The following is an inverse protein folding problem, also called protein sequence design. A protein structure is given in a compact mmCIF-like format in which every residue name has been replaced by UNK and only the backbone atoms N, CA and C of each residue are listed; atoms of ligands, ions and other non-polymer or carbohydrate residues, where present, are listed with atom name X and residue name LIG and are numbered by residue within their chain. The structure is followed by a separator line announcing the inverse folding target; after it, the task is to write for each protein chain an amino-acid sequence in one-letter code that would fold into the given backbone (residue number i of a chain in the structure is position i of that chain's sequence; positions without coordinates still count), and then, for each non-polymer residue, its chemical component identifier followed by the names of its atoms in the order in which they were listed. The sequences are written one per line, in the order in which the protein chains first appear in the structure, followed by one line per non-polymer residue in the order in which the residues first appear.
data_IF_852487240070
#
_entry.id   IF_852487240070
#
_cell.length_a   1.000
_cell.length_b   1.000
_cell.length_c   1.000
_cell.angle_alpha   90.00
_cell.angle_beta   90.00
_cell.angle_gamma   90.00
#
_symmetry.space_group_name_H-M   'P 1'
#
loop_
_entity.id
_entity.type
_entity.pdbx_description
1 polymer ?
#
# COMPACT_ATOMS: atom_id res chain seq x y z
N UNK A 1 -0.14 -10.94 11.90
CA UNK A 1 -0.84 -10.20 13.28
C UNK A 1 -2.10 -9.45 12.83
N UNK A 2 -2.79 -9.42 14.17
CA UNK A 2 -4.21 -8.86 14.13
C UNK A 2 -3.86 -7.21 13.23
N UNK A 3 -4.87 -6.78 12.53
CA UNK A 3 -4.91 -5.58 12.37
C UNK A 3 -5.18 -4.36 13.50
N UNK A 4 -4.48 -3.41 13.78
CA UNK A 4 -4.69 -2.74 14.81
C UNK A 4 -6.03 -1.39 14.35
N UNK A 5 -6.88 -1.63 14.75
CA UNK A 5 -7.64 0.22 14.24
C UNK A 5 -6.98 1.27 14.54
N UNK A 6 -7.25 2.34 13.72
CA UNK A 6 -6.63 3.34 13.39
C UNK A 6 -7.60 4.30 14.53
N UNK A 7 -8.95 4.19 14.35
CA UNK A 7 -9.88 5.12 14.64
C UNK A 7 -11.37 4.27 14.51
N UNK A 8 -12.46 4.85 14.87
CA UNK A 8 -13.64 4.58 15.00
C UNK A 8 -14.32 5.78 14.78
N UNK A 9 -15.19 5.61 13.18
CA UNK A 9 -15.68 6.67 12.58
C UNK A 9 -17.37 6.27 12.71
N UNK A 10 -18.08 7.07 12.22
CA UNK A 10 -19.22 6.76 11.51
C UNK A 10 -20.04 7.12 10.52
N UNK A 11 -20.33 6.20 9.18
CA UNK A 11 -20.05 6.76 7.81
C UNK A 11 -21.97 6.78 8.37
N UNK A 12 -22.19 8.19 6.91
CA UNK A 12 -23.36 8.95 7.45
C UNK A 12 -23.87 9.21 6.46
N UNK A 13 -25.06 9.14 5.77
CA UNK A 13 -25.66 9.67 4.59
C UNK A 13 -27.21 9.43 5.07
N UNK A 14 -27.91 10.80 5.24
CA UNK A 14 -29.16 11.30 5.47
C UNK A 14 -29.20 10.78 6.57
N UNK A 15 -30.27 10.27 6.87
CA UNK A 15 -30.81 10.09 8.46
C UNK A 15 -30.06 8.09 8.96
N UNK A 16 -29.45 7.92 7.75
CA UNK A 16 -28.52 6.42 8.16
C UNK A 16 -27.05 6.51 9.04
N UNK A 17 -26.34 5.91 10.21
CA UNK A 17 -25.41 6.23 10.59
C UNK A 17 -24.88 4.71 10.64
N UNK A 18 -23.57 4.62 10.28
CA UNK A 18 -22.87 3.35 10.29
C UNK A 18 -21.84 3.09 10.88
N UNK A 19 -21.51 2.48 12.01
CA UNK A 19 -20.73 2.75 13.02
C UNK A 19 -19.04 1.70 12.43
N UNK A 20 -18.26 2.39 12.09
CA UNK A 20 -16.96 1.72 11.49
C UNK A 20 -16.03 1.76 12.00
N UNK A 21 -14.73 0.90 12.21
CA UNK A 21 -13.31 1.13 12.38
C UNK A 21 -13.17 0.80 11.29
N UNK A 22 -11.85 1.86 11.35
CA UNK A 22 -11.09 2.44 10.10
C UNK A 22 -9.43 1.62 10.58
N UNK A 23 -8.85 1.23 9.41
CA UNK A 23 -7.60 0.65 9.32
C UNK A 23 -6.83 1.09 7.92
N UNK A 24 -5.21 1.09 8.21
CA UNK A 24 -4.38 1.14 7.08
C UNK A 24 -4.51 -0.01 6.14
N UNK A 25 -4.45 0.57 4.75
CA UNK A 25 -4.49 -0.81 3.79
C UNK A 25 -2.83 -1.10 3.63
N UNK A 26 -2.27 -0.20 3.98
CA UNK A 26 -0.90 -0.14 3.62
C UNK A 26 0.23 -0.66 4.87
N UNK A 27 0.79 -1.62 4.74
CA UNK A 27 1.63 -1.80 5.85
C UNK A 27 3.00 -1.27 5.69
N UNK A 28 3.31 -0.06 6.47
CA UNK A 28 4.90 0.79 6.46
C UNK A 28 6.00 -0.43 7.14
N UNK A 29 5.62 -1.26 7.31
CA UNK A 29 6.46 -2.06 7.97
C UNK A 29 7.86 -2.91 7.45
N UNK A 30 7.05 -2.62 5.79
CA UNK A 30 8.03 -3.59 5.29
C UNK A 30 9.77 -2.45 4.81
N UNK A 31 9.38 -1.34 5.30
CA UNK A 31 10.75 -0.83 4.93
C UNK A 31 11.87 -0.48 5.53
N UNK A 32 13.04 -1.00 5.15
CA UNK A 32 14.45 -1.21 5.90
C UNK A 32 14.50 0.06 6.27
N UNK A 33 14.37 0.50 7.85
CA UNK A 33 14.47 1.74 8.70
C UNK A 33 16.14 1.51 8.88
N UNK A 34 16.62 2.58 8.58
CA UNK A 34 18.47 3.10 9.15
C UNK A 34 18.21 3.96 9.85
N UNK A 35 18.78 3.62 11.43
CA UNK A 35 18.98 4.65 12.21
C UNK A 35 20.36 5.41 12.22
N UNK A 36 20.51 6.89 11.76
CA UNK A 36 21.47 7.72 11.77
C UNK A 36 22.88 7.96 12.87
N UNK A 37 23.50 7.17 12.65
CA UNK A 37 24.82 7.11 13.77
C UNK A 37 26.46 8.07 13.50
N UNK A 38 26.98 8.45 14.41
CA UNK A 38 28.18 8.72 14.17
C UNK A 38 29.15 7.43 13.63
N UNK A 39 30.13 8.01 12.96
CA UNK A 39 31.30 6.92 12.40
C UNK A 39 31.60 6.33 13.46
N UNK A 40 31.64 6.49 15.07
CA UNK A 40 31.88 5.29 15.63
C UNK A 40 30.42 4.36 16.37
N UNK A 41 29.55 4.53 15.71
CA UNK A 41 27.98 3.96 15.90
C UNK A 41 27.14 4.54 17.15
N UNK A 42 27.49 5.92 17.51
CA UNK A 42 26.70 6.57 18.50
C UNK A 42 25.67 7.34 17.81
N UNK A 43 24.30 7.47 18.42
CA UNK A 43 23.08 7.55 18.26
C UNK A 43 23.30 8.71 18.08
N UNK A 44 22.76 9.36 16.97
CA UNK A 44 22.78 11.07 16.49
C UNK A 44 21.20 12.14 17.17
N UNK A 45 20.83 13.39 17.78
CA UNK A 45 20.05 14.21 17.62
C UNK A 45 19.57 14.70 16.98
N UNK A 46 18.29 14.81 16.20
CA UNK A 46 18.34 16.17 15.31
C UNK A 46 17.97 17.36 16.59
N UNK A 47 18.52 18.58 16.95
CA UNK A 47 17.86 19.74 17.31
C UNK A 47 18.52 21.25 16.17
N UNK A 48 16.90 21.88 16.77
CA UNK A 48 16.84 23.03 15.99
C UNK A 48 17.35 24.33 16.30
N UNK A 49 18.21 25.13 15.54
CA UNK A 49 19.41 26.16 15.76
C UNK A 49 18.51 27.08 15.22
N UNK A 50 18.41 28.31 15.74
CA UNK A 50 18.09 29.62 15.21
C UNK A 50 18.98 30.13 14.48
N UNK A 51 18.41 30.79 13.06
CA UNK A 51 19.72 30.89 11.80
C UNK A 51 20.21 32.12 12.37
N UNK A 52 19.53 33.26 12.80
CA UNK A 52 20.12 34.37 13.49
C UNK A 52 21.37 34.43 14.45
N UNK A 53 20.73 33.40 16.04
CA UNK A 53 21.27 34.03 17.04
C UNK A 53 22.09 32.53 17.37
N UNK A 54 22.53 31.20 16.27
CA UNK A 54 23.28 30.27 16.54
C UNK A 54 22.54 29.43 17.65
N UNK A 55 21.44 29.43 18.16
CA UNK A 55 21.28 29.09 19.98
C UNK A 55 20.29 27.85 19.01
N UNK A 56 20.35 27.22 20.36
CA UNK A 56 19.24 25.70 20.01
C UNK A 56 17.79 26.33 20.52
N UNK A 57 16.81 25.72 19.79
CA UNK A 57 15.59 26.15 20.34
C UNK A 57 14.73 24.90 20.50
N UNK A 58 14.27 24.80 21.68
CA UNK A 58 13.03 24.15 21.92
C UNK A 58 12.10 23.92 20.99
N UNK A 59 11.22 22.71 21.05
CA UNK A 59 10.59 22.78 20.02
C UNK A 59 8.97 23.38 20.74
N UNK A 60 9.03 23.57 21.99
CA UNK A 60 8.05 24.33 22.98
C UNK A 60 7.96 25.79 22.08
N UNK A 61 9.24 26.30 21.73
CA UNK A 61 9.34 27.62 21.34
C UNK A 61 8.90 27.99 19.96
N UNK A 62 8.59 27.19 19.35
CA UNK A 62 8.82 27.46 17.85
C UNK A 62 7.31 27.90 17.61
N UNK A 63 6.84 28.66 16.77
CA UNK A 63 5.76 29.11 16.28
C UNK A 63 5.73 28.53 14.45
N UNK A 64 4.29 28.67 14.20
CA UNK A 64 4.18 28.64 12.76
C UNK A 64 4.24 29.77 11.96
N UNK A 65 5.07 30.16 11.19
CA UNK A 65 4.93 31.57 10.11
C UNK A 65 5.07 31.01 8.99
N UNK A 66 3.31 32.07 8.18
CA UNK A 66 3.48 32.07 6.94
C UNK A 66 4.20 33.04 6.44
N UNK A 67 5.06 32.19 5.30
CA UNK A 67 5.56 33.98 4.71
C UNK A 67 5.22 33.82 3.38
N UNK A 68 4.65 35.47 3.04
CA UNK A 68 3.46 36.15 2.57
C UNK A 68 4.74 36.57 1.22
N UNK A 69 5.77 37.34 1.40
CA UNK A 69 6.65 37.85 0.69
C UNK A 69 7.90 37.78 1.31
N UNK A 70 9.09 37.42 0.63
CA UNK A 70 10.47 37.11 1.21
C UNK A 70 10.78 37.92 2.32
N UNK A 71 11.38 37.30 3.48
CA UNK A 71 11.69 37.58 4.94
C UNK A 71 10.48 38.58 5.88
N UNK A 72 9.20 37.85 5.46
CA UNK A 72 7.82 38.48 6.04
C UNK A 72 7.32 37.42 6.10
N UNK A 73 7.04 37.00 7.69
CA UNK A 73 6.21 36.50 8.12
C UNK A 73 4.77 36.68 8.87
N UNK A 74 3.56 35.93 8.64
CA UNK A 74 2.37 35.85 9.10
C UNK A 74 2.65 34.63 10.68
N UNK A 75 2.56 35.15 11.89
CA UNK A 75 3.24 34.26 13.01
C UNK A 75 1.82 33.59 12.85
N UNK A 76 1.54 32.65 13.59
CA UNK A 76 0.59 31.85 14.12
C UNK A 76 0.48 31.15 15.31
N UNK A 77 -0.12 31.22 16.44
CA UNK A 77 0.02 30.89 17.37
C UNK A 77 -0.80 29.45 17.05
N UNK A 78 -0.29 28.57 18.09
CA UNK A 78 -1.17 27.17 17.94
C UNK A 78 -2.46 26.76 18.64
N UNK A 79 -2.98 27.91 19.61
CA UNK A 79 -4.18 27.98 19.93
C UNK A 79 -5.33 28.58 18.44
N UNK A 80 -4.61 29.69 17.79
CA UNK A 80 -5.20 30.46 16.34
C UNK A 80 -5.24 29.40 15.65
N UNK A 81 -4.50 28.49 15.41
CA UNK A 81 -4.26 27.50 14.32
C UNK A 81 -5.53 26.35 14.88
N UNK A 82 -5.49 26.00 15.80
CA UNK A 82 -6.60 25.01 16.48
C UNK A 82 -7.83 25.53 16.21
N UNK A 83 -8.08 26.90 16.19
CA UNK A 83 -9.31 27.90 16.35
C UNK A 83 -10.28 28.11 14.61
N UNK A 84 -8.58 27.59 13.82
CA UNK A 84 -9.65 27.44 11.83
C UNK A 84 -9.05 25.89 11.62
N UNK A 85 -8.61 25.09 12.65
CA UNK A 85 -9.19 24.05 12.69
C UNK A 85 -10.47 23.21 12.46
N UNK A 86 -11.08 23.18 11.31
CA UNK A 86 -12.04 22.37 11.57
C UNK A 86 -12.12 20.99 12.61
N UNK A 87 -13.29 21.00 13.47
CA UNK A 87 -12.84 20.08 14.70
C UNK A 87 -13.11 18.60 14.27
N UNK A 88 -11.91 17.47 14.49
CA UNK A 88 -11.85 16.31 13.99
C UNK A 88 -12.99 16.06 13.93
N UNK A 89 -13.61 15.70 12.69
CA UNK A 89 -14.91 14.87 12.57
C UNK A 89 -14.97 13.16 13.05
N UNK A 90 -15.37 12.79 13.56
CA UNK A 90 -15.66 11.03 13.68
C UNK A 90 -16.63 10.59 12.57
N UNK A 91 -17.36 11.58 12.49
CA UNK A 91 -17.77 11.54 10.69
C UNK A 91 -18.01 11.70 9.87
N UNK A 92 -17.41 10.26 8.53
CA UNK A 92 -17.53 10.04 6.99
C UNK A 92 -18.77 10.67 6.48
N UNK A 93 -19.20 11.76 5.79
CA UNK A 93 -20.30 12.41 5.17
C UNK A 93 -20.51 11.92 3.57
N UNK A 94 -21.31 10.54 3.41
CA UNK A 94 -21.58 10.74 2.05
C UNK A 94 -22.24 12.15 1.58
N UNK A 95 -21.55 12.44 0.29
CA UNK A 95 -22.15 13.70 -0.30
C UNK A 95 -23.01 13.15 -1.68
N UNK A 96 -22.88 12.74 -2.61
CA UNK A 96 -23.10 11.84 -3.47
C UNK A 96 -22.48 10.21 -3.77
N UNK A 97 -23.28 9.80 -5.01
CA UNK A 97 -23.04 8.15 -5.15
C UNK A 97 -22.64 8.61 -6.37
N UNK A 98 -21.61 7.99 -7.16
CA UNK A 98 -21.10 8.17 -8.34
C UNK A 98 -20.38 7.01 -9.17
N UNK A 99 -20.53 6.71 -10.71
CA UNK A 99 -20.17 5.80 -11.35
C UNK A 99 -18.56 5.43 -10.66
N UNK A 100 -18.34 4.43 -10.36
CA UNK A 100 -16.77 3.81 -10.05
C UNK A 100 -15.56 4.44 -11.49
N UNK A 101 -16.04 4.44 -12.32
CA UNK A 101 -15.04 4.39 -13.26
C UNK A 101 -15.05 5.77 -13.59
N UNK A 102 -15.92 6.61 -12.45
CA UNK A 102 -15.84 7.91 -12.93
C UNK A 102 -14.42 8.66 -12.63
N UNK A 103 -13.96 7.92 -11.44
CA UNK A 103 -12.78 9.10 -10.68
C UNK A 103 -11.46 8.24 -11.79
N UNK A 104 -10.78 9.53 -11.64
CA UNK A 104 -9.02 8.87 -11.96
C UNK A 104 -8.79 8.74 -11.41
N UNK A 105 -7.72 7.76 -11.29
CA UNK A 105 -6.85 6.97 -10.14
C UNK A 105 -5.88 8.30 -9.84
N UNK A 106 -5.45 9.43 -10.77
CA UNK A 106 -4.37 10.61 -10.67
C UNK A 106 -4.86 11.06 -9.03
N UNK A 107 -6.07 10.71 -8.98
CA UNK A 107 -6.86 11.69 -7.98
C UNK A 107 -6.60 10.57 -6.20
N UNK A 108 -6.42 9.30 -6.64
CA UNK A 108 -6.05 8.56 -5.73
C UNK A 108 -4.50 9.22 -4.38
N UNK A 109 -5.10 9.51 -3.01
CA UNK A 109 -3.66 9.23 -2.18
C UNK A 109 -3.75 8.20 -1.25
N UNK A 110 -4.55 8.13 -0.46
CA UNK A 110 -3.97 7.27 0.49
C UNK A 110 -5.10 6.26 0.54
N UNK A 111 -5.54 4.93 1.03
CA UNK A 111 -6.19 3.98 1.33
C UNK A 111 -6.02 3.62 2.43
N UNK A 112 -7.80 3.38 3.06
CA UNK A 112 -8.52 2.43 4.40
C UNK A 112 -9.07 1.70 4.10
N UNK A 113 -8.86 0.54 4.90
CA UNK A 113 -9.73 -0.69 4.84
C UNK A 113 -10.92 -0.07 5.97
N UNK A 114 -12.20 -0.10 6.17
CA UNK A 114 -13.56 0.04 6.86
C UNK A 114 -13.95 -1.29 7.23
N UNK A 115 -13.91 -1.73 8.61
CA UNK A 115 -15.02 -2.99 9.14
C UNK A 115 -16.24 -2.60 9.97
N UNK A 116 -17.09 -2.59 9.86
CA UNK A 116 -18.57 -2.36 10.66
C UNK A 116 -17.53 -2.73 12.06
N UNK A 117 -18.15 -1.67 13.00
CA UNK A 117 -18.61 -1.98 14.24
C UNK A 117 -19.57 -2.45 15.05
N UNK A 118 -19.34 -3.39 15.99
CA UNK A 118 -20.27 -3.84 17.05
C UNK A 118 -22.05 -4.41 16.66
N UNK A 119 -22.12 -2.94 16.62
CA UNK A 119 -23.59 -3.21 16.08
C UNK A 119 -23.76 -2.57 14.43
N UNK A 120 -22.96 -2.28 13.98
CA UNK A 120 -22.80 -1.78 12.06
C UNK A 120 -23.09 -2.47 11.19
N UNK A 121 -22.64 -4.02 11.25
CA UNK A 121 -22.39 -5.61 10.67
C UNK A 121 -24.11 -5.58 9.41
N UNK A 122 -24.80 -5.34 9.82
CA UNK A 122 -26.09 -5.56 9.18
C UNK A 122 -26.29 -4.06 8.08
N UNK A 123 -26.57 -2.83 8.79
CA UNK A 123 -26.13 -1.42 7.20
C UNK A 123 -25.06 -1.34 6.24
N UNK A 124 -23.48 -1.97 7.07
CA UNK A 124 -22.69 -1.95 6.22
C UNK A 124 -22.74 -3.21 5.36
N UNK A 125 -23.26 -4.16 5.67
CA UNK A 125 -23.36 -5.06 4.52
C UNK A 125 -24.37 -4.52 3.70
N UNK A 126 -25.34 -4.22 3.81
CA UNK A 126 -26.32 -3.22 3.04
C UNK A 126 -25.98 -2.53 1.95
N UNK A 127 -25.29 -1.73 2.55
CA UNK A 127 -24.37 -0.51 1.95
C UNK A 127 -23.68 -0.95 0.49
N UNK A 128 -22.92 -2.26 1.03
CA UNK A 128 -21.31 -2.69 0.12
C UNK A 128 -22.33 -3.36 -0.55
N UNK A 129 -23.23 -3.94 -0.62
CA UNK A 129 -24.40 -5.12 -1.65
C UNK A 129 -24.67 -4.27 -2.27
N UNK A 130 -25.27 -3.14 -1.83
CA UNK A 130 -25.94 -1.93 -2.37
C UNK A 130 -25.06 -1.31 -3.50
N UNK A 131 -24.08 -0.62 -3.41
CA UNK A 131 -22.82 -0.27 -4.10
C UNK A 131 -22.53 -1.03 -5.23
N UNK A 132 -22.12 -2.48 -4.84
CA UNK A 132 -21.63 -3.31 -5.74
C UNK A 132 -22.61 -3.75 -6.69
N UNK A 133 -24.11 -3.81 -6.85
CA UNK A 133 -25.04 -3.94 -7.48
C UNK A 133 -25.45 -2.77 -8.53
N UNK A 134 -25.33 -1.19 -7.90
CA UNK A 134 -25.78 -0.46 -8.60
C UNK A 134 -24.15 0.18 -9.33
N UNK A 135 -22.72 -0.68 -9.41
CA UNK A 135 -21.52 -0.55 -10.11
C UNK A 135 -21.28 1.22 -9.48
N UNK A 136 -21.82 1.51 -8.01
CA UNK A 136 -21.07 3.01 -7.94
C UNK A 136 -20.25 2.97 -6.43
N UNK A 137 -19.76 3.96 -6.24
CA UNK A 137 -18.79 4.40 -4.74
C UNK A 137 -19.59 5.79 -4.49
N UNK A 138 -19.47 5.87 -3.29
CA UNK A 138 -19.54 7.04 -2.20
C UNK A 138 -18.88 8.32 -2.31
N UNK A 139 -19.21 9.11 -2.24
CA UNK A 139 -18.10 10.55 -2.28
C UNK A 139 -18.17 11.76 -1.11
N UNK A 140 -17.43 11.21 -0.26
CA UNK A 140 -17.94 11.66 1.02
C UNK A 140 -17.00 12.92 1.25
N UNK A 141 -17.23 13.42 2.82
CA UNK A 141 -16.22 14.18 3.18
C UNK A 141 -15.91 13.92 4.54
N UNK A 142 -14.78 14.27 4.94
CA UNK A 142 -14.00 13.46 5.85
C UNK A 142 -13.32 14.48 7.07
N UNK A 143 -13.31 15.31 8.13
CA UNK A 143 -12.64 15.66 8.31
C UNK A 143 -11.47 15.29 9.61
N UNK A 144 -10.21 14.92 9.13
CA UNK A 144 -9.31 13.98 10.07
C UNK A 144 -8.10 15.20 10.31
N UNK A 145 -7.36 14.75 11.45
CA UNK A 145 -6.21 15.32 11.74
C UNK A 145 -6.40 17.60 11.30
N UNK A 146 -7.36 18.11 11.78
CA UNK A 146 -7.55 19.29 11.70
C UNK A 146 -7.78 19.31 10.22
N UNK A 147 -7.96 18.43 9.01
CA UNK A 147 -7.91 19.08 7.65
C UNK A 147 -9.19 18.18 7.01
N UNK A 148 -9.73 18.70 6.60
CA UNK A 148 -11.37 18.26 5.74
C UNK A 148 -10.20 17.62 4.01
N UNK A 149 -11.11 16.49 3.90
CA UNK A 149 -10.21 15.21 3.27
C UNK A 149 -11.80 15.08 1.92
N UNK A 150 -11.81 15.08 0.87
CA UNK A 150 -12.83 14.24 -0.34
C UNK A 150 -11.74 13.02 0.10
N UNK A 151 -13.48 12.14 0.15
CA UNK A 151 -12.70 10.59 0.04
C UNK A 151 -13.61 9.99 -0.43
N UNK A 152 -13.22 8.68 -1.84
CA UNK A 152 -14.20 7.67 -1.96
C UNK A 152 -13.97 6.93 -0.99
N UNK A 153 -15.58 6.28 -0.99
CA UNK A 153 -15.95 4.67 0.02
C UNK A 153 -16.75 4.02 -1.70
N UNK A 154 -15.65 2.98 -1.76
CA UNK A 154 -15.92 1.81 -2.59
C UNK A 154 -15.89 0.47 -1.91
N UNK A 155 -17.09 -0.60 -2.88
CA UNK A 155 -16.92 -1.46 -2.34
C UNK A 155 -16.29 -2.30 -3.13
N UNK A 156 -15.42 -3.66 -2.26
CA UNK A 156 -14.33 -4.63 -3.12
C UNK A 156 -15.60 -6.22 -3.08
N UNK A 157 -14.99 -7.41 -2.82
CA UNK A 157 -15.39 -8.36 -2.57
C UNK A 157 -15.85 -8.60 -1.12
N UNK A 158 -14.74 -8.40 -0.17
CA UNK A 158 -15.07 -8.10 1.28
C UNK A 158 -15.21 -7.42 2.14
N UNK A 159 -15.73 -6.19 1.75
CA UNK A 159 -15.68 -5.12 2.26
C UNK A 159 -15.94 -3.60 1.49
N UNK A 160 -15.35 -2.78 2.21
CA UNK A 160 -15.67 -1.23 1.94
C UNK A 160 -14.00 -0.68 1.95
N UNK A 161 -13.72 -0.10 0.70
CA UNK A 161 -12.09 0.21 0.76
C UNK A 161 -12.87 2.25 1.13
N UNK A 162 -11.68 2.92 1.57
CA UNK A 162 -11.93 4.38 2.04
C UNK A 162 -10.51 4.94 1.07
N UNK A 163 -10.49 5.62 0.22
CA UNK A 163 -9.83 6.04 -0.58
C UNK A 163 -9.58 7.38 -0.59
N UNK A 164 -8.56 8.01 0.42
CA UNK A 164 -8.83 9.66 0.00
C UNK A 164 -8.39 10.63 -1.33
N UNK A 165 -9.02 11.05 -1.75
CA UNK A 165 -9.04 11.99 -2.70
C UNK A 165 -8.09 13.33 -2.37
N UNK A 166 -6.85 13.34 -3.90
CA UNK A 166 -6.66 15.27 -3.65
C UNK A 166 -7.68 15.89 -4.30
N UNK A 167 -7.39 17.12 -3.56
CA UNK A 167 -8.04 18.40 -4.59
C UNK A 167 -7.88 18.87 -5.94
N UNK A 168 -8.44 19.07 -6.63
CA UNK A 168 -8.75 19.29 -7.87
C UNK A 168 -7.20 20.78 -8.40
N UNK A 169 -6.50 21.02 -7.37
CA UNK A 169 -5.67 22.09 -7.66
C UNK A 169 -4.07 21.52 -7.49
N UNK A 170 -4.37 20.08 -6.48
CA UNK A 170 -3.17 19.04 -5.92
C UNK A 170 -3.07 18.56 -7.71
N UNK A 171 -3.62 18.60 -8.36
CA UNK A 171 -3.19 17.55 -9.26
C UNK A 171 -2.93 18.24 -10.53
N UNK A 172 -2.07 17.79 -11.60
CA UNK A 172 -1.32 19.13 -12.54
C UNK A 172 -1.95 18.47 -13.68
N UNK A 173 -2.65 19.57 -14.71
CA UNK A 173 -3.09 18.66 -15.80
C UNK A 173 -2.45 18.26 -17.15
N UNK A 174 -2.69 17.38 -17.85
CA UNK A 174 -1.51 17.09 -18.87
C UNK A 174 -1.30 18.02 -19.78
N UNK A 175 -2.30 18.78 -19.54
CA UNK A 175 -2.33 20.23 -21.02
C UNK A 175 -1.55 21.45 -20.10
N UNK A 176 -0.85 20.95 -19.48
CA UNK A 176 0.35 21.96 -18.73
C UNK A 176 1.42 21.84 -19.62
N UNK A 177 1.86 20.30 -19.64
CA UNK A 177 2.93 20.21 -20.58
C UNK A 177 2.06 20.07 -21.99
N UNK A 178 3.89 20.23 -23.05
CA UNK A 178 3.57 20.84 -24.80
C UNK A 178 3.63 19.60 -25.02
N UNK A 179 2.99 18.31 -25.11
CA UNK A 179 2.81 17.44 -25.60
C UNK A 179 3.02 17.84 -27.09
N UNK A 180 3.48 17.24 -27.93
CA UNK A 180 3.14 16.95 -29.36
C UNK A 180 2.17 16.25 -29.85
N UNK A 181 1.37 16.84 -30.81
CA UNK A 181 0.46 15.69 -31.20
C UNK A 181 1.02 15.20 -32.13
N UNK A 182 1.73 14.05 -32.33
CA UNK A 182 1.80 13.32 -34.07
C UNK A 182 1.49 12.71 -34.69
N UNK A 183 1.19 12.35 -36.19
CA UNK A 183 0.45 11.48 -36.27
C UNK A 183 1.02 10.07 -36.79
N UNK A 184 0.49 8.89 -36.19
CA UNK A 184 0.95 7.64 -36.44
C UNK A 184 0.73 6.90 -37.56
N UNK A 185 1.45 5.99 -38.55
CA UNK A 185 1.44 5.21 -39.41
C UNK A 185 0.16 4.45 -39.18
N UNK A 186 -0.76 3.75 -39.98
CA UNK A 186 -1.12 2.85 -39.59
C UNK A 186 -0.39 1.49 -39.32
N UNK A 187 0.61 1.38 -40.14
CA UNK A 187 0.95 -0.04 -40.56
C UNK A 187 2.31 0.08 -39.03
N UNK A 188 2.60 0.96 -38.28
CA UNK A 188 3.22 1.56 -37.03
C UNK A 188 2.76 0.60 -36.37
N UNK A 189 1.08 1.62 -36.13
CA UNK A 189 0.19 0.86 -35.47
C UNK A 189 -0.87 -0.51 -35.33
N UNK A 190 -0.40 -1.19 -36.34
CA UNK A 190 -0.78 -2.60 -36.41
C UNK A 190 0.42 -3.28 -35.56
N UNK A 191 1.52 -3.43 -36.15
CA UNK A 191 2.95 -3.84 -35.31
C UNK A 191 3.19 -3.64 -33.92
N UNK A 192 2.59 -2.27 -33.25
CA UNK A 192 2.31 -1.92 -31.93
C UNK A 192 1.40 -2.69 -31.26
N UNK A 193 0.52 -2.88 -31.65
CA UNK A 193 -0.37 -3.86 -31.16
C UNK A 193 0.01 -5.26 -30.94
N UNK A 194 0.23 -5.67 -32.27
CA UNK A 194 0.66 -7.16 -32.30
C UNK A 194 1.46 -7.24 -30.90
N UNK A 195 2.84 -6.43 -30.75
CA UNK A 195 3.44 -6.40 -29.63
C UNK A 195 2.92 -6.56 -28.27
N UNK A 196 1.74 -5.49 -27.84
CA UNK A 196 0.95 -5.79 -26.85
C UNK A 196 0.02 -7.17 -26.88
N UNK A 197 -0.24 -7.51 -27.73
CA UNK A 197 -0.64 -8.86 -27.37
C UNK A 197 0.02 -9.78 -27.17
N UNK A 198 1.43 -9.74 -27.57
CA UNK A 198 1.98 -10.83 -27.35
C UNK A 198 2.75 -10.43 -25.82
N UNK A 199 2.78 -9.28 -24.99
CA UNK A 199 3.25 -9.35 -24.07
C UNK A 199 2.07 -8.95 -23.15
N UNK A 200 0.26 -9.40 -23.28
CA UNK A 200 -1.27 -8.77 -22.80
C UNK A 200 -1.03 -9.64 -21.56
N UNK A 201 -1.37 -9.60 -20.13
CA UNK A 201 -1.82 -10.77 -19.65
C UNK A 201 -3.71 -9.94 -18.91
N UNK A 202 -4.73 -11.00 -18.73
CA UNK A 202 -5.88 -10.53 -18.45
C UNK A 202 -5.68 -10.14 -16.76
N UNK A 203 -4.87 -10.29 -15.48
CA UNK A 203 -5.01 -10.15 -14.81
C UNK A 203 -4.03 -9.47 -14.13
N UNK A 204 -3.65 -8.70 -13.39
CA UNK A 204 -2.69 -8.02 -12.33
C UNK A 204 -2.58 -8.96 -10.97
N UNK A 205 -1.41 -9.45 -11.30
CA UNK A 205 -1.08 -10.45 -9.91
C UNK A 205 0.18 -9.38 -9.64
N UNK A 206 -0.09 -8.74 -8.29
CA UNK A 206 0.61 -8.11 -7.79
C UNK A 206 2.45 -8.66 -7.23
N UNK A 207 2.20 -10.18 -6.95
CA UNK A 207 3.20 -10.94 -6.34
C UNK A 207 4.00 -11.36 -7.45
N UNK A 208 3.88 -11.08 -8.69
CA UNK A 208 5.06 -11.25 -9.88
C UNK A 208 5.99 -10.34 -9.55
N UNK A 209 5.79 -9.13 -8.65
CA UNK A 209 6.66 -7.87 -8.95
C UNK A 209 7.56 -8.31 -7.28
N UNK A 210 8.76 -8.10 -7.17
CA UNK A 210 9.30 -7.71 -5.92
C UNK A 210 10.39 -7.33 -6.36
N UNK A 211 10.79 -6.51 -4.80
CA UNK A 211 11.51 -5.47 -4.70
C UNK A 211 13.07 -5.55 -4.02
N UNK A 212 13.27 -5.52 -5.66
CA UNK A 212 15.19 -6.58 -5.44
C UNK A 212 16.15 -5.92 -4.98
N UNK A 213 15.51 -4.11 -4.77
CA UNK A 213 16.86 -3.49 -3.83
C UNK A 213 16.34 -3.76 -2.46
N UNK A 214 14.83 -3.81 -1.96
CA UNK A 214 15.24 -4.35 -0.44
C UNK A 214 15.67 -5.36 -0.05
N UNK A 215 15.91 -6.67 -1.30
CA UNK A 215 16.28 -7.68 -1.46
C UNK A 215 17.97 -7.79 -0.84
N UNK A 216 18.41 -7.09 -1.89
CA UNK A 216 19.75 -6.58 -2.00
C UNK A 216 20.58 -6.04 -0.86
N UNK A 217 20.01 -5.03 -0.50
CA UNK A 217 20.11 -4.39 1.28
C UNK A 217 19.46 -5.57 2.38
N UNK A 218 18.80 -6.13 2.34
CA UNK A 218 18.33 -6.86 3.27
C UNK A 218 19.54 -8.59 3.67
N UNK A 219 20.29 -8.85 2.77
CA UNK A 219 21.49 -9.76 2.03
C UNK A 219 22.62 -8.87 2.38
N UNK A 220 23.06 -7.56 2.14
CA UNK A 220 23.96 -6.88 2.35
C UNK A 220 24.39 -6.83 4.30
N UNK A 221 22.99 -6.59 4.88
CA UNK A 221 22.69 -6.68 6.12
C UNK A 221 23.45 -7.88 6.59
N UNK A 222 22.62 -8.81 6.76
CA UNK A 222 22.59 -10.08 6.89
C UNK A 222 24.48 -10.61 6.85
N UNK A 223 25.33 -10.15 5.48
CA UNK A 223 26.74 -10.61 5.57
C UNK A 223 27.45 -9.38 6.61
N UNK A 224 27.16 -8.39 6.65
CA UNK A 224 27.96 -7.59 7.58
C UNK A 224 27.70 -8.19 8.60
N UNK A 225 26.26 -8.53 9.49
CA UNK A 225 25.90 -9.20 10.57
C UNK A 225 26.95 -10.71 10.91
N UNK A 226 26.85 -11.54 9.91
CA UNK A 226 27.74 -12.56 9.77
C UNK A 226 29.33 -12.22 9.58
N UNK A 227 30.14 -10.67 9.88
CA UNK A 227 31.10 -10.39 9.88
C UNK A 227 32.02 -10.60 8.90
N UNK A 228 31.45 -10.56 7.43
CA UNK A 228 32.02 -10.67 6.26
C UNK A 228 32.01 -9.40 5.69
N UNK A 229 33.36 -9.27 4.84
CA UNK A 229 33.23 -7.36 4.38
C UNK A 229 32.54 -7.81 2.80
N UNK A 230 31.66 -6.81 2.46
CA UNK A 230 30.97 -6.27 1.16
C UNK A 230 31.77 -6.01 0.68
N UNK A 231 32.68 -6.41 -0.55
CA UNK A 231 33.05 -5.94 -1.56
C UNK A 231 32.01 -5.21 -2.64
N UNK A 232 31.95 -3.97 -2.64
CA UNK A 232 30.64 -3.56 -3.02
C UNK A 232 31.07 -3.49 -4.84
N UNK A 233 30.35 -4.23 -5.43
CA UNK A 233 30.29 -4.76 -6.57
C UNK A 233 30.19 -3.02 -7.39
N UNK A 234 31.53 -2.71 -8.14
CA UNK A 234 30.84 -1.65 -8.98
C UNK A 234 29.60 -2.05 -10.08
N UNK A 235 28.52 -1.25 -9.48
CA UNK A 235 27.66 -0.86 -10.94
C UNK A 235 28.40 -0.17 -12.35
N UNK A 236 28.55 -1.19 -13.39
CA UNK A 236 29.12 -0.40 -14.34
C UNK A 236 27.75 -0.28 -14.59
N UNK A 237 27.52 1.25 -14.70
CA UNK A 237 26.43 2.50 -15.28
C UNK A 237 27.36 1.90 -16.87
N UNK A 238 26.73 0.24 -17.41
CA UNK A 238 26.28 0.55 -19.48
C UNK A 238 25.28 1.65 -19.36
N UNK A 239 25.82 3.45 -19.76
CA UNK A 239 25.70 4.06 -20.28
C UNK A 239 24.91 3.45 -21.91
N UNK A 240 23.68 3.41 -22.42
CA UNK A 240 22.83 2.59 -23.47
C UNK A 240 23.24 4.39 -23.68
N UNK A 241 24.00 4.44 -24.85
CA UNK A 241 24.14 5.98 -25.61
C UNK A 241 22.93 5.15 -26.54
N UNK A 242 22.08 5.90 -26.24
CA UNK A 242 20.65 5.69 -27.49
C UNK A 242 21.38 5.88 -29.16
N UNK A 243 21.94 5.41 -29.35
CA UNK A 243 21.24 4.97 -31.10
C UNK A 243 19.98 5.44 -31.05
N UNK A 244 19.68 6.18 -32.04
CA UNK A 244 18.40 6.42 -32.78
C UNK A 244 18.12 5.18 -33.73
N UNK A 245 17.34 4.61 -33.13
CA UNK A 245 17.29 3.45 -34.28
C UNK A 245 15.55 3.42 -34.36
N UNK A 246 15.50 3.09 -35.85
CA UNK A 246 13.96 3.65 -36.43
C UNK A 246 13.19 2.79 -35.98
N UNK A 247 12.09 3.40 -35.25
CA UNK A 247 11.14 2.89 -34.34
C UNK A 247 10.46 1.03 -35.39
N UNK A 248 10.84 1.42 -36.28
CA UNK A 248 9.83 0.19 -36.88
C UNK A 248 11.15 -0.66 -37.61
N UNK A 249 12.28 -0.70 -37.01
CA UNK A 249 13.25 -1.72 -36.75
C UNK A 249 13.37 -2.37 -35.70
N UNK A 250 13.53 -1.37 -34.70
CA UNK A 250 13.04 -1.87 -33.22
C UNK A 250 11.82 -2.70 -32.51
N UNK A 251 11.00 -2.24 -33.15
CA UNK A 251 9.40 -2.71 -33.34
C UNK A 251 9.95 -4.59 -34.11
N UNK A 252 10.18 -4.41 -35.19
CA UNK A 252 10.19 -5.88 -35.79
C UNK A 252 11.52 -6.35 -35.05
N UNK A 253 12.76 -6.46 -34.63
CA UNK A 253 13.63 -6.83 -33.80
C UNK A 253 13.65 -7.61 -32.44
N UNK A 254 12.23 -6.78 -32.20
CA UNK A 254 11.23 -7.00 -30.96
C UNK A 254 10.64 -8.66 -30.81
N UNK A 255 9.73 -8.62 -32.14
CA UNK A 255 9.17 -9.72 -32.56
C UNK A 255 9.83 -10.83 -32.94
N UNK A 256 11.11 -10.33 -33.74
CA UNK A 256 11.90 -11.69 -34.33
C UNK A 256 13.00 -12.18 -32.71
N UNK A 257 13.32 -11.87 -31.75
CA UNK A 257 13.78 -12.32 -30.51
C UNK A 257 12.75 -13.24 -29.96
N UNK A 258 11.19 -12.67 -29.79
CA UNK A 258 10.53 -13.59 -28.59
C UNK A 258 10.55 -14.89 -29.80
N UNK A 259 9.95 -15.05 -30.62
CA UNK A 259 9.55 -16.11 -31.67
C UNK A 259 10.85 -17.09 -31.73
N UNK A 260 11.84 -16.75 -31.59
CA UNK A 260 13.33 -17.51 -31.33
C UNK A 260 13.29 -18.27 -30.05
N UNK A 261 12.84 -17.64 -29.17
CA UNK A 261 12.96 -18.32 -27.63
C UNK A 261 11.62 -19.38 -27.53
N UNK A 262 10.36 -18.93 -28.37
CA UNK A 262 9.31 -20.09 -27.85
C UNK A 262 9.47 -21.28 -28.34
N UNK A 263 10.39 -21.42 -29.41
CA UNK A 263 10.42 -22.80 -30.42
C UNK A 263 11.57 -23.41 -29.51
N UNK A 264 12.22 -22.60 -28.82
CA UNK A 264 13.90 -23.53 -28.18
C UNK A 264 12.94 -24.23 -26.54
N UNK A 265 12.09 -23.96 -26.60
CA UNK A 265 11.18 -24.55 -25.17
C UNK A 265 10.05 -26.19 -25.67
N UNK A 266 10.32 -26.33 -26.90
CA UNK A 266 9.48 -27.97 -27.72
C UNK A 266 10.14 -28.62 -27.61
N UNK A 267 11.85 -28.78 -27.41
CA UNK A 267 12.10 -30.28 -27.75
C UNK A 267 12.89 -30.86 -26.47
N UNK A 268 12.52 -31.87 -25.98
CA UNK A 268 12.60 -32.36 -24.91
C UNK A 268 13.11 -33.67 -25.68
N UNK A 269 14.27 -34.13 -24.88
CA UNK A 269 15.37 -35.39 -25.68
C UNK A 269 14.59 -36.93 -24.74
N UNK A 270 13.76 -37.45 -25.96
CA UNK A 270 14.19 -39.14 -25.31
C UNK A 270 14.86 -39.44 -25.36
N UNK A 271 15.58 -39.93 -24.73
CA UNK A 271 16.36 -41.29 -25.21
C UNK A 271 16.49 -42.05 -23.69
N UNK A 272 16.69 -43.59 -24.37
CA UNK A 272 16.22 -44.82 -23.75
C UNK A 272 17.74 -45.33 -23.14
N UNK A 273 17.36 -46.39 -21.80
CA UNK A 273 17.80 -46.99 -21.82
C UNK A 273 19.82 -47.51 -21.52
N UNK A 274 19.87 -47.75 -19.91
CA UNK A 274 20.38 -48.42 -19.54
C UNK A 274 20.24 -49.06 -17.94
N UNK A 275 19.74 -50.22 -17.49
CA UNK A 275 19.99 -50.99 -16.31
C UNK A 275 21.47 -51.15 -15.61
N UNK A 276 21.52 -50.81 -14.25
CA UNK A 276 21.84 -51.91 -13.51
C UNK A 276 21.49 -52.07 -12.13
N UNK A 277 20.92 -52.83 -11.26
CA UNK A 277 20.99 -53.19 -10.50
C UNK A 277 22.25 -52.87 -9.05
N UNK A 278 21.01 -51.89 -8.32
CA UNK A 278 21.55 -53.55 -6.61
C UNK A 278 21.14 -52.43 -5.49
N UNK A 279 20.30 -53.23 -5.05
CA UNK A 279 19.73 -53.19 -3.78
C UNK A 279 20.71 -54.01 -2.54
N UNK A 280 20.48 -54.19 -1.62
CA UNK A 280 19.69 -53.78 -0.62
C UNK A 280 19.95 -53.12 0.83
N UNK A 281 19.06 -52.66 1.57
CA UNK A 281 18.72 -52.99 2.92
C UNK A 281 18.55 -52.12 4.78
N UNK A 282 18.15 -51.76 4.75
CA UNK A 282 18.09 -51.72 6.52
C UNK A 282 17.63 -49.90 7.16
N UNK A 283 16.86 -49.65 7.77
CA UNK A 283 16.22 -49.89 8.67
C UNK A 283 14.68 -48.99 9.36
N UNK A 284 13.89 -49.37 9.40
CA UNK A 284 12.81 -48.52 9.70
C UNK A 284 13.08 -48.51 10.74
N UNK A 285 12.68 -47.12 11.89
CA UNK A 285 12.69 -46.95 13.61
C UNK A 285 11.30 -45.77 13.50
N UNK A 286 10.34 -46.79 13.81
CA UNK A 286 9.20 -46.45 14.53
C UNK A 286 9.03 -45.48 15.56
N UNK A 287 8.51 -43.84 15.44
CA UNK A 287 8.23 -43.12 16.27
C UNK A 287 6.70 -43.07 16.68
N UNK A 288 6.58 -43.59 17.71
CA UNK A 288 5.40 -43.48 19.13
C UNK A 288 4.63 -42.30 18.52
N UNK A 289 3.40 -42.16 18.56
CA UNK A 289 2.72 -41.57 19.01
C UNK A 289 2.25 -40.86 20.07
N UNK A 290 2.94 -39.60 20.85
CA UNK A 290 1.76 -38.97 21.89
C UNK A 290 1.05 -39.55 22.44
N UNK A 291 0.57 -39.56 23.59
CA UNK A 291 -0.56 -40.45 24.60
C UNK A 291 -0.85 -38.62 24.76
N UNK A 292 -3.09 -38.77 24.22
CA UNK A 292 -3.34 -37.62 24.50
C UNK A 292 -3.95 -37.63 25.89
N UNK A 293 -3.38 -36.33 26.82
CA UNK A 293 -4.18 -36.18 28.30
C UNK A 293 -5.62 -36.17 28.46
N UNK A 294 -6.48 -36.59 29.37
CA UNK A 294 -7.93 -36.56 29.56
C UNK A 294 -8.26 -35.23 30.05
N UNK A 295 -9.76 -34.41 29.59
CA UNK A 295 -10.36 -33.48 29.48
C UNK A 295 -10.55 -33.70 30.74
N UNK A 296 -10.73 -32.35 31.31
CA UNK A 296 -11.28 -31.89 33.19
C UNK A 296 -12.79 -31.47 32.90
N UNK A 297 -13.43 -32.14 33.93
CA UNK A 297 -15.00 -31.86 33.73
C UNK A 297 -15.03 -30.35 34.08
N UNK A 298 -16.15 -29.73 33.32
CA UNK A 298 -16.32 -28.38 33.79
C UNK A 298 -17.26 -28.42 35.26
N UNK A 299 -16.68 -27.29 36.07
CA UNK A 299 -16.97 -27.00 37.29
C UNK A 299 -19.01 -26.51 37.53
N UNK A 300 -19.32 -26.73 38.65
CA UNK A 300 -20.98 -26.50 38.81
C UNK A 300 -21.27 -24.68 39.02
N UNK A 301 -22.15 -24.42 38.51
CA UNK A 301 -22.70 -22.81 38.39
C UNK A 301 -22.92 -22.63 39.99
N UNK A 302 -22.64 -21.40 40.65
CA UNK A 302 -23.10 -21.00 41.88
C UNK A 302 -24.56 -20.67 41.76
N UNK A 303 -25.23 -21.31 43.01
CA UNK A 303 -26.64 -21.15 43.19
C UNK A 303 -27.34 -18.91 43.41
N UNK A 304 -28.68 -19.00 43.03
CA UNK A 304 -28.82 -17.55 43.33
C UNK A 304 -28.81 -17.12 44.57
N UNK A 305 -28.87 -15.63 44.62
CA UNK A 305 -28.63 -14.91 46.31
C UNK A 305 -30.37 -14.63 46.34
N UNK A 306 -30.83 -14.66 47.45
CA UNK A 306 -31.97 -14.13 48.29
C UNK A 306 -32.07 -12.92 47.86
N UNK A 307 -33.00 -12.03 47.26
CA UNK A 307 -33.11 -10.35 47.75
C UNK A 307 -33.92 -10.23 48.88
N UNK A 308 -33.77 -10.32 49.86
CA UNK A 308 -34.27 -9.92 50.88
C UNK A 308 -34.90 -8.41 51.06
N UNK A 309 -36.07 -8.20 50.78
CA UNK A 309 -37.08 -7.15 50.76
C UNK A 309 -37.12 -6.31 52.09
N UNK A 310 -36.73 -5.35 52.04
CA UNK A 310 -36.98 -4.34 53.40
C UNK A 310 -38.05 -2.97 53.05
N UNK A 311 -38.73 -2.99 53.51
CA UNK A 311 -39.85 -2.15 54.01
C UNK A 311 -39.85 -0.57 53.35
#
# INVERSE_FOLDING_TARGET
MAARSIASLTLSFGLVSIPVRLYSATESASEIRFNMLTKNGERVKQQYISEKTRKVVERSEMVKGYEFEKDHFVLFTPEELKALEEGSSHVIEIVAFVPIKTIDPVFYDKAYLLAPDKRGGKPYALLAEAMRKSGRCALAKWAWKAKQHVVQVRPVEDGLILQQLLYADEVRSLQDLDIEKVTVAPAELQLALQLIDQISQDTFDPTQFEDEEKQRVLAAIDEKIAGKQIVASAHSEDAATGQVIDLMDALKASLGSKAASSAARSTKPTDKSTRTNVTPMLEAKERKSARRAPTRAPAPAPAPSRTRAKK
#
